data_IF_681578533644
#
_entry.id   IF_681578533644
#
_cell.length_a   1.000
_cell.length_b   1.000
_cell.length_c   1.000
_cell.angle_alpha   90.00
_cell.angle_beta   90.00
_cell.angle_gamma   90.00
#
_symmetry.space_group_name_H-M   'P 1'
#
loop_
_entity.id
_entity.type
_entity.pdbx_description
1 polymer ?
#
# COMPACT_ATOMS: atom_id res chain seq x y z
N UNK A 1 14.24 18.51 1.29
CA UNK A 1 15.15 19.29 0.14
C UNK A 1 13.71 19.06 -1.44
N UNK A 2 13.09 17.79 -2.00
CA UNK A 2 12.63 17.88 -3.25
C UNK A 2 10.86 18.36 -2.76
N UNK A 3 10.60 18.50 -1.38
CA UNK A 3 8.91 18.77 -1.05
C UNK A 3 9.03 20.42 -0.94
N UNK A 4 9.48 21.35 -0.53
CA UNK A 4 9.42 22.88 -0.63
C UNK A 4 9.77 23.19 -1.99
N UNK A 5 10.91 22.62 -3.01
CA UNK A 5 10.84 22.76 -4.09
C UNK A 5 9.28 22.67 -5.06
N UNK A 6 8.35 21.31 -5.21
CA UNK A 6 7.21 20.65 -5.45
C UNK A 6 6.42 22.36 -4.79
N UNK A 7 6.24 22.29 -3.77
CA UNK A 7 5.07 23.16 -2.98
C UNK A 7 5.45 24.66 -3.54
N UNK A 8 6.59 25.02 -3.47
CA UNK A 8 6.74 26.18 -4.44
C UNK A 8 6.18 26.62 -5.69
N UNK A 9 6.63 25.38 -6.69
CA UNK A 9 6.03 25.21 -7.86
C UNK A 9 4.60 25.28 -7.98
N UNK A 10 3.80 24.91 -7.01
CA UNK A 10 2.15 24.83 -6.65
C UNK A 10 1.63 26.02 -6.79
N UNK A 11 2.59 26.46 -5.67
CA UNK A 11 2.13 27.73 -5.43
C UNK A 11 2.40 28.97 -6.51
N UNK A 12 3.50 28.49 -6.98
CA UNK A 12 3.64 29.76 -8.64
C UNK A 12 2.71 29.45 -9.64
N UNK A 13 2.39 28.34 -9.59
CA UNK A 13 1.14 27.73 -10.91
C UNK A 13 -0.40 28.25 -10.22
N UNK A 14 -0.65 29.14 -9.23
CA UNK A 14 -1.71 29.31 -8.30
C UNK A 14 -1.51 30.81 -8.22
N UNK A 15 -0.63 31.42 -8.52
CA UNK A 15 0.12 33.16 -8.39
C UNK A 15 0.26 33.23 -10.04
N UNK A 16 -0.28 32.42 -10.92
CA UNK A 16 -0.03 32.30 -12.68
C UNK A 16 1.39 32.43 -12.68
N UNK A 17 2.50 32.65 -12.23
CA UNK A 17 3.82 32.44 -12.87
C UNK A 17 4.39 31.70 -13.60
N UNK A 18 3.89 30.18 -13.58
CA UNK A 18 3.94 29.25 -14.36
C UNK A 18 2.61 28.31 -14.87
N UNK A 19 2.88 27.99 -16.05
CA UNK A 19 1.77 27.56 -16.87
C UNK A 19 1.66 26.16 -16.22
N UNK A 20 0.04 25.69 -16.81
CA UNK A 20 -0.33 24.18 -15.84
C UNK A 20 0.53 23.37 -16.58
N UNK A 21 0.67 23.58 -18.16
CA UNK A 21 1.27 22.43 -18.60
C UNK A 21 2.80 22.51 -18.08
N UNK A 22 3.39 23.56 -18.12
CA UNK A 22 4.87 23.64 -17.71
C UNK A 22 4.92 23.13 -16.45
N UNK A 23 4.41 23.22 -15.35
CA UNK A 23 3.68 22.52 -13.90
C UNK A 23 3.36 21.01 -14.35
N UNK A 24 3.06 20.62 -14.91
CA UNK A 24 2.37 19.01 -15.29
C UNK A 24 3.91 18.32 -15.90
N UNK A 25 4.73 18.89 -17.12
CA UNK A 25 5.58 18.65 -17.27
C UNK A 25 6.21 18.15 -16.18
N UNK A 26 6.99 19.40 -15.29
CA UNK A 26 7.80 18.84 -13.87
C UNK A 26 7.56 18.24 -13.26
N UNK A 27 6.16 17.76 -13.06
CA UNK A 27 5.51 17.05 -12.50
C UNK A 27 5.34 15.48 -12.52
N UNK A 28 5.50 14.89 -14.06
CA UNK A 28 5.62 14.54 -14.18
C UNK A 28 6.30 13.26 -14.05
N UNK A 29 6.20 11.93 -13.65
CA UNK A 29 7.33 10.97 -12.62
C UNK A 29 8.16 11.37 -11.58
N UNK A 30 7.56 12.73 -10.94
CA UNK A 30 7.70 12.70 -9.75
C UNK A 30 7.21 12.27 -8.79
N UNK A 31 7.89 12.04 -7.65
CA UNK A 31 7.46 10.78 -6.58
C UNK A 31 6.38 12.11 -5.24
N UNK A 32 4.91 12.31 -5.68
CA UNK A 32 4.14 13.04 -5.00
C UNK A 32 4.23 12.46 -3.46
N UNK A 33 3.68 13.24 -2.55
CA UNK A 33 3.27 12.78 -1.28
C UNK A 33 1.98 13.65 -1.55
N UNK A 34 0.77 12.53 -0.70
CA UNK A 34 -0.70 12.52 -0.78
C UNK A 34 -1.13 14.13 -0.45
N UNK A 35 -0.43 15.06 0.27
CA UNK A 35 -0.62 16.78 0.38
C UNK A 35 -0.58 17.01 -0.98
N UNK A 36 0.67 17.11 -1.26
CA UNK A 36 0.99 17.24 -2.11
C UNK A 36 0.01 17.10 -3.98
N UNK A 37 -0.24 15.66 -3.99
CA UNK A 37 -1.00 15.62 -4.83
C UNK A 37 -2.74 16.20 -5.00
N UNK A 38 -3.07 16.47 -3.63
CA UNK A 38 -4.06 17.04 -3.48
C UNK A 38 -4.44 18.46 -3.98
N UNK A 39 -3.05 19.09 -3.39
CA UNK A 39 -2.73 20.28 -4.12
C UNK A 39 -2.82 20.90 -5.48
N UNK A 40 -2.01 20.01 -6.00
CA UNK A 40 -1.98 19.48 -7.49
C UNK A 40 -3.56 19.28 -7.99
N UNK A 41 -4.17 18.58 -7.32
CA UNK A 41 -5.53 18.46 -7.97
C UNK A 41 -5.95 19.50 -8.60
N UNK A 42 -6.19 20.19 -6.84
CA UNK A 42 -7.17 21.86 -6.70
C UNK A 42 -6.25 22.60 -7.28
N UNK A 43 -5.18 22.52 -7.94
CA UNK A 43 -4.51 23.63 -8.68
C UNK A 43 -4.59 23.42 -9.93
N UNK A 44 -5.30 22.14 -10.48
CA UNK A 44 -5.62 21.47 -12.31
C UNK A 44 -4.57 21.57 -12.86
N UNK A 45 -3.36 21.04 -12.18
CA UNK A 45 -2.24 20.61 -12.81
C UNK A 45 -2.50 19.37 -12.96
N UNK A 46 -3.07 18.41 -12.06
CA UNK A 46 -3.62 17.20 -12.26
C UNK A 46 -4.87 17.13 -12.47
N UNK A 47 -5.94 15.94 -13.75
CA UNK A 47 -7.08 15.76 -13.73
C UNK A 47 -7.41 14.98 -12.37
N UNK A 48 -8.83 15.06 -11.94
CA UNK A 48 -9.36 13.83 -11.07
C UNK A 48 -9.70 12.58 -12.34
N UNK A 49 -8.84 11.34 -11.22
CA UNK A 49 -8.79 10.48 -12.00
C UNK A 49 -10.39 9.61 -12.45
N UNK A 50 -10.64 9.62 -13.40
CA UNK A 50 -11.86 8.43 -14.13
C UNK A 50 -12.44 7.49 -13.20
N UNK A 51 -13.79 7.51 -13.00
CA UNK A 51 -13.83 6.51 -12.23
C UNK A 51 -13.97 5.31 -12.88
N UNK A 52 -13.68 3.76 -11.98
CA UNK A 52 -12.86 2.74 -12.77
C UNK A 52 -11.67 2.91 -12.86
N UNK A 53 -10.90 3.60 -12.82
CA UNK A 53 -9.34 3.86 -12.62
C UNK A 53 -8.76 2.90 -11.65
N UNK A 54 -8.02 1.72 -12.37
CA UNK A 54 -7.35 1.17 -11.31
C UNK A 54 -5.74 1.99 -10.74
N UNK A 55 -5.92 2.24 -9.53
CA UNK A 55 -4.64 3.06 -9.38
C UNK A 55 -3.61 2.25 -7.62
N UNK A 56 -2.55 1.59 -8.84
CA UNK A 56 -1.62 0.99 -8.44
C UNK A 56 -0.91 2.42 -7.24
N UNK A 57 -0.75 2.20 -5.46
CA UNK A 57 0.36 2.96 -5.15
C UNK A 57 2.01 2.31 -5.57
N UNK A 58 2.28 3.20 -5.39
CA UNK A 58 4.09 2.81 -6.30
C UNK A 58 4.30 2.59 -4.94
N UNK A 59 4.47 1.88 -3.88
CA UNK A 59 4.86 1.56 -2.76
C UNK A 59 3.86 1.40 -1.62
N UNK A 60 3.69 0.41 -0.78
CA UNK A 60 3.26 0.23 0.31
C UNK A 60 3.66 1.30 1.23
N UNK A 61 2.82 1.97 2.13
CA UNK A 61 3.14 2.85 3.26
C UNK A 61 3.84 2.29 4.46
N UNK A 62 4.05 0.82 4.01
CA UNK A 62 4.39 0.09 5.78
C UNK A 62 5.86 -0.63 4.81
N UNK A 63 6.19 -0.76 3.87
CA UNK A 63 7.04 -1.38 2.90
C UNK A 63 8.54 -0.83 3.27
N UNK A 64 9.17 -0.04 3.93
CA UNK A 64 10.02 0.73 4.14
C UNK A 64 10.27 0.65 5.56
N UNK A 65 9.32 0.20 6.72
CA UNK A 65 9.47 -0.25 7.93
C UNK A 65 10.48 -1.21 8.34
N UNK A 66 11.52 -0.89 8.79
CA UNK A 66 12.47 -1.54 9.49
C UNK A 66 12.46 -2.84 9.68
N UNK A 67 10.92 -2.65 10.61
CA UNK A 67 10.11 -4.13 10.93
C UNK A 67 10.24 -5.08 9.86
N UNK A 68 9.94 -5.27 8.67
CA UNK A 68 9.65 -5.02 8.11
C UNK A 68 11.01 -6.39 7.27
N UNK A 69 12.01 -5.44 7.39
CA UNK A 69 13.46 -6.05 6.99
C UNK A 69 13.63 -7.20 7.94
N UNK A 70 13.50 -6.63 9.47
CA UNK A 70 14.42 -7.67 10.57
C UNK A 70 13.14 -9.01 10.09
N UNK A 71 11.87 -8.83 9.95
CA UNK A 71 10.88 -10.04 9.84
C UNK A 71 11.50 -10.73 8.07
N UNK A 72 11.99 -10.33 7.42
CA UNK A 72 12.47 -10.79 6.39
C UNK A 72 13.75 -11.72 6.75
N UNK A 73 14.71 -10.84 7.16
CA UNK A 73 15.91 -11.76 7.62
C UNK A 73 15.56 -12.58 8.23
N UNK A 74 14.53 -12.43 9.31
CA UNK A 74 14.78 -14.03 9.99
C UNK A 74 13.85 -14.78 9.77
N UNK A 75 12.51 -14.67 8.75
CA UNK A 75 12.16 -15.71 7.74
C UNK A 75 13.22 -16.83 7.11
N UNK A 76 14.23 -15.78 6.51
CA UNK A 76 15.16 -16.23 5.44
C UNK A 76 16.15 -17.21 6.32
N UNK A 77 16.58 -16.37 7.52
CA UNK A 77 17.81 -17.30 7.76
C UNK A 77 16.93 -18.51 9.11
N UNK A 78 15.57 -18.61 9.16
CA UNK A 78 14.75 -19.75 9.76
C UNK A 78 14.42 -20.57 8.88
N UNK A 79 13.75 -20.15 7.33
CA UNK A 79 13.72 -21.05 6.76
C UNK A 79 14.61 -22.03 6.01
N UNK A 80 16.52 -21.33 5.69
CA UNK A 80 16.90 -22.16 5.49
C UNK A 80 18.18 -22.68 6.80
N UNK A 81 17.70 -22.55 7.98
CA UNK A 81 18.34 -23.31 9.33
C UNK A 81 17.06 -24.57 9.07
N UNK A 82 15.96 -24.36 9.05
CA UNK A 82 14.76 -25.52 8.82
C UNK A 82 15.18 -26.75 7.59
N UNK A 83 15.35 -26.03 6.51
CA UNK A 83 15.63 -26.84 5.27
C UNK A 83 17.11 -27.60 5.45
N UNK A 84 18.12 -26.67 5.90
CA UNK A 84 19.62 -27.26 6.22
C UNK A 84 19.30 -28.43 6.85
N UNK A 85 18.50 -28.09 8.03
CA UNK A 85 18.51 -29.41 8.91
C UNK A 85 17.90 -30.64 8.74
N UNK A 86 16.79 -29.97 7.84
CA UNK A 86 16.08 -31.48 7.01
C UNK A 86 16.92 -32.19 6.01
N UNK A 87 17.83 -31.27 5.02
CA UNK A 87 18.68 -31.53 4.08
C UNK A 87 19.82 -32.91 4.60
N UNK A 88 20.36 -32.46 6.23
CA UNK A 88 21.62 -32.54 6.89
C UNK A 88 20.57 -33.92 7.37
N UNK A 89 19.45 -33.88 8.29
CA UNK A 89 18.98 -35.40 8.62
C UNK A 89 18.68 -36.33 7.42
N UNK A 90 18.43 -35.48 6.60
CA UNK A 90 17.84 -36.94 5.29
C UNK A 90 19.60 -37.39 5.28
N UNK A 91 20.67 -36.83 5.09
CA UNK A 91 21.43 -37.33 4.77
C UNK A 91 22.05 -38.38 6.02
N UNK A 92 22.04 -38.54 6.96
CA UNK A 92 22.33 -38.66 8.62
C UNK A 92 21.14 -39.59 8.73
N UNK A 93 20.11 -40.05 8.18
CA UNK A 93 19.27 -41.14 8.09
C UNK A 93 18.22 -40.71 9.57
N UNK A 94 18.28 -39.95 9.88
CA UNK A 94 17.13 -39.34 10.59
C UNK A 94 15.81 -39.96 11.02
N UNK A 95 15.55 -40.42 12.09
CA UNK A 95 13.83 -40.90 12.23
C UNK A 95 13.06 -39.42 11.75
N UNK A 96 11.56 -40.31 10.85
CA UNK A 96 10.86 -39.74 9.75
C UNK A 96 10.56 -38.69 10.79
N UNK A 97 9.68 -38.66 11.78
CA UNK A 97 9.12 -37.76 13.09
C UNK A 97 10.07 -36.52 12.87
N UNK A 98 11.48 -36.84 13.08
CA UNK A 98 11.94 -35.69 12.82
C UNK A 98 11.96 -34.94 11.63
N UNK A 99 12.31 -35.54 10.47
CA UNK A 99 12.63 -34.91 9.12
C UNK A 99 10.80 -34.34 9.16
N UNK A 100 9.93 -34.70 9.50
CA UNK A 100 8.48 -34.16 8.95
C UNK A 100 8.40 -32.88 9.68
N UNK A 101 8.64 -32.75 11.37
CA UNK A 101 9.02 -31.62 12.18
C UNK A 101 9.80 -30.43 11.31
N UNK A 102 10.93 -30.48 10.47
CA UNK A 102 11.67 -29.86 9.97
C UNK A 102 11.22 -29.24 9.15
N UNK A 103 10.35 -30.08 8.14
CA UNK A 103 9.40 -30.25 7.30
C UNK A 103 8.28 -28.97 7.41
N UNK A 104 7.75 -29.82 8.39
CA UNK A 104 6.44 -28.83 8.59
C UNK A 104 7.05 -27.25 9.16
N UNK A 105 8.30 -26.89 9.69
CA UNK A 105 8.91 -25.49 9.90
C UNK A 105 9.13 -24.65 9.10
N UNK A 106 9.57 -25.94 8.04
CA UNK A 106 9.96 -25.04 6.22
C UNK A 106 8.95 -24.16 6.07
N UNK A 107 7.56 -25.29 6.12
CA UNK A 107 6.62 -24.64 5.37
C UNK A 107 5.68 -23.40 6.12
N UNK A 108 6.01 -23.92 7.69
CA UNK A 108 5.29 -22.63 8.52
C UNK A 108 5.88 -21.15 8.24
N UNK A 109 7.18 -21.32 8.46
CA UNK A 109 8.12 -19.97 8.24
C UNK A 109 7.92 -19.61 6.92
N UNK A 110 7.64 -19.94 5.47
CA UNK A 110 7.07 -19.98 4.77
C UNK A 110 5.93 -19.15 4.46
N UNK A 111 4.58 -19.91 5.14
CA UNK A 111 3.26 -19.47 5.14
C UNK A 111 3.30 -18.06 6.17
N UNK A 112 4.15 -17.83 7.32
CA UNK A 112 4.02 -16.44 7.48
C UNK A 112 5.07 -15.08 7.13
N UNK A 113 6.34 -15.86 6.34
CA UNK A 113 6.67 -14.71 5.12
C UNK A 113 5.64 -14.68 3.98
N UNK A 114 5.14 -15.53 3.46
CA UNK A 114 3.95 -15.31 2.71
C UNK A 114 2.74 -13.91 2.94
N UNK A 115 2.52 -14.20 4.36
CA UNK A 115 1.25 -13.36 4.95
C UNK A 115 1.61 -12.12 5.23
N UNK A 116 3.13 -11.81 5.99
CA UNK A 116 3.32 -11.04 5.97
C UNK A 116 4.06 -9.91 4.73
N UNK A 117 4.59 -10.20 3.27
CA UNK A 117 4.43 -9.83 2.10
C UNK A 117 3.39 -9.30 1.39
N UNK A 118 2.13 -10.28 1.59
CA UNK A 118 0.83 -9.89 1.11
C UNK A 118 0.00 -8.56 1.75
N UNK A 119 0.70 -8.70 3.20
CA UNK A 119 -0.14 -7.77 3.75
C UNK A 119 0.75 -6.60 3.77
N UNK A 120 1.76 -6.32 3.76
CA UNK A 120 2.90 -5.38 4.18
C UNK A 120 3.57 -4.93 2.84
N UNK A 121 3.98 -5.65 2.27
CA UNK A 121 4.69 -5.55 0.60
C UNK A 121 3.86 -5.01 -0.26
N UNK A 122 3.05 -5.75 -0.53
CA UNK A 122 2.46 -6.02 -1.87
C UNK A 122 1.39 -4.57 -1.68
N UNK A 123 1.63 -3.83 -2.97
CA UNK A 123 1.28 -2.60 -3.08
C UNK A 123 -0.06 -2.67 -3.03
N UNK A 124 -0.83 -1.73 -2.48
CA UNK A 124 -2.26 -1.79 -2.24
C UNK A 124 -2.51 -1.33 -3.65
N UNK A 125 -3.77 -1.80 -4.11
CA UNK A 125 -4.69 -1.71 -5.17
C UNK A 125 -6.08 -0.79 -5.12
N UNK A 126 -5.68 0.66 -5.33
CA UNK A 126 -6.79 1.17 -4.92
C UNK A 126 -7.61 1.32 -6.60
N UNK A 127 -8.87 1.00 -6.23
CA UNK A 127 -10.05 1.05 -7.23
C UNK A 127 -10.91 2.67 -6.98
N UNK A 128 -10.95 3.28 -7.88
CA UNK A 128 -11.51 4.49 -8.01
C UNK A 128 -13.18 4.34 -7.80
N UNK A 129 -13.88 3.58 -6.94
CA UNK A 129 -15.41 3.61 -6.63
C UNK A 129 -15.77 4.68 -7.18
N UNK A 130 -16.81 4.53 -8.38
CA UNK A 130 -18.25 4.94 -8.68
C UNK A 130 -19.19 5.42 -7.51
N UNK A 131 -19.12 7.27 -7.64
CA UNK A 131 -20.06 7.02 -6.62
C UNK A 131 -21.66 6.53 -7.15
N UNK A 132 -21.89 5.49 -6.66
CA UNK A 132 -23.23 5.27 -7.16
C UNK A 132 -24.30 6.43 -6.54
N UNK A 133 -25.32 6.72 -8.16
CA UNK A 133 -26.08 7.87 -7.45
C UNK A 133 -27.33 7.45 -6.68
N UNK A 134 -26.83 7.34 -5.24
CA UNK A 134 -28.24 6.52 -4.06
C UNK A 134 -29.04 7.71 -4.20
N UNK A 135 -29.55 7.60 -4.19
CA UNK A 135 -31.24 8.89 -4.54
C UNK A 135 -30.99 8.82 -2.83
N UNK A 136 -30.63 10.11 -2.68
CA UNK A 136 -31.12 10.46 -1.24
C UNK A 136 -32.44 11.67 -0.93
N UNK A 137 -33.75 10.46 -0.76
CA UNK A 137 -34.93 11.11 -0.13
C UNK A 137 -34.88 12.05 0.35
N UNK A 138 -35.64 13.08 0.47
CA UNK A 138 -35.43 14.66 1.25
C UNK A 138 -36.22 13.54 2.45
N UNK A 139 -35.39 14.00 3.66
CA UNK A 139 -35.55 13.88 4.42
C UNK A 139 -36.52 13.85 5.71
N UNK A 140 -37.89 12.82 5.24
CA UNK A 140 -39.01 13.24 5.84
C UNK A 140 -39.47 13.50 6.59
N UNK A 141 -40.00 15.13 6.98
CA UNK A 141 -39.96 15.60 8.53
C UNK A 141 -41.34 15.03 9.09
N UNK A 142 -41.31 14.19 8.52
CA UNK A 142 -42.75 13.19 9.23
C UNK A 142 -42.27 11.88 9.77
N UNK A 143 -41.06 11.33 9.43
CA UNK A 143 -40.83 10.65 9.98
C UNK A 143 -40.00 10.15 11.42
N UNK A 144 -39.70 11.20 12.02
CA UNK A 144 -39.63 11.51 13.44
C UNK A 144 -40.22 10.60 14.88
N UNK A 145 -39.97 9.73 14.74
CA UNK A 145 -40.78 8.61 16.30
C UNK A 145 -40.30 9.45 17.14
N UNK A 146 -40.89 10.12 18.24
CA UNK A 146 -40.69 9.93 19.52
C UNK A 146 -40.49 8.91 20.28
N UNK A 147 -39.76 8.98 20.59
CA UNK A 147 -39.49 7.53 21.57
C UNK A 147 -39.13 8.34 23.01
N UNK A 148 -40.57 7.99 23.87
CA UNK A 148 -40.90 8.55 25.10
C UNK A 148 -39.87 6.77 25.95
N UNK A 149 -38.97 7.53 26.82
CA UNK A 149 -38.40 7.13 27.66
C UNK A 149 -38.87 6.41 29.16
#
# INVERSE_FOLDING_TARGET
>A
MNEDVVMTLLRQVQSGEVSVEDARTALEGAALTRDQLEAAVNHGVFNEPAPGTVVRASMSPHGESVLILLVALWGVLWTLFWAGSLAYGLLNNWDQQLLSFNLGMVMLTLIIMGIVYLKYVLPDVVIVKHRGGKYITPNDPDKWKQYEV
#
